data_IF_842983427695
#
_entry.id   IF_842983427695
#
_cell.length_a   1.000
_cell.length_b   1.000
_cell.length_c   1.000
_cell.angle_alpha   90.00
_cell.angle_beta   90.00
_cell.angle_gamma   90.00
#
_symmetry.space_group_name_H-M   'P 1'
#
loop_
_entity.id
_entity.type
_entity.pdbx_description
1 polymer ?
#
# COMPACT_ATOMS: atom_id res chain seq x y z
N UNK A 1 -12.49 -12.94 27.89
CA UNK A 1 -11.02 -12.12 28.00
C UNK A 1 -10.35 -12.11 26.75
N UNK A 2 -10.51 -10.94 25.64
CA UNK A 2 -9.55 -9.81 26.28
C UNK A 2 -10.31 -8.32 26.74
N UNK A 3 -10.29 -7.72 27.78
CA UNK A 3 -10.68 -6.19 27.97
C UNK A 3 -9.73 -5.21 27.62
N UNK A 4 -9.89 -5.39 26.14
CA UNK A 4 -8.67 -4.79 25.23
C UNK A 4 -10.04 -4.31 24.34
N UNK A 5 -11.34 -3.85 24.25
CA UNK A 5 -11.89 -3.28 23.02
C UNK A 5 -11.48 -2.01 22.15
N UNK A 6 -10.47 -2.14 21.58
CA UNK A 6 -10.14 -0.78 20.97
C UNK A 6 -11.64 -0.12 19.74
N UNK A 7 -12.47 -1.33 20.19
CA UNK A 7 -14.07 -0.53 19.60
C UNK A 7 -15.14 -1.35 19.99
N UNK A 8 -16.07 -0.20 20.24
CA UNK A 8 -17.26 -0.52 21.02
C UNK A 8 -18.18 -1.66 20.53
N UNK A 9 -18.18 -1.39 19.54
CA UNK A 9 -19.00 -2.89 18.76
C UNK A 9 -18.03 -3.23 16.82
N UNK A 10 -18.41 -4.64 16.68
CA UNK A 10 -16.98 -5.37 15.71
C UNK A 10 -17.84 -4.81 14.54
N UNK A 11 -19.11 -5.17 14.69
CA UNK A 11 -20.42 -5.09 12.65
C UNK A 11 -21.38 -4.42 13.11
N UNK A 12 -21.88 -4.11 14.38
CA UNK A 12 -23.44 -3.97 14.56
C UNK A 12 -23.77 -3.05 15.98
N UNK A 13 -23.94 -1.49 15.14
CA UNK A 13 -24.08 -0.64 16.18
C UNK A 13 -25.26 -0.08 16.09
N UNK A 14 -26.60 0.83 16.86
CA UNK A 14 -27.32 1.60 16.33
C UNK A 14 -27.51 2.96 17.41
N UNK A 15 -28.41 3.42 17.64
CA UNK A 15 -28.52 5.09 18.10
C UNK A 15 -28.06 4.93 19.51
N UNK A 16 -28.41 3.68 20.23
CA UNK A 16 -28.47 3.58 21.71
C UNK A 16 -26.93 3.92 22.10
N UNK A 17 -26.15 3.30 21.33
CA UNK A 17 -24.52 3.45 21.38
C UNK A 17 -23.56 4.35 21.40
N UNK A 18 -24.66 5.40 20.90
CA UNK A 18 -23.64 6.72 20.96
C UNK A 18 -23.09 7.40 21.80
N UNK A 19 -22.08 8.18 22.24
CA UNK A 19 -20.81 7.69 21.20
C UNK A 19 -20.49 6.86 20.84
N UNK A 20 -19.77 6.52 19.99
CA UNK A 20 -19.24 5.32 19.07
C UNK A 20 -18.11 5.39 18.42
N UNK A 21 -17.25 4.41 18.31
CA UNK A 21 -16.11 4.49 17.56
C UNK A 21 -16.29 3.29 17.07
N UNK A 22 -16.68 3.17 15.37
CA UNK A 22 -16.24 2.03 14.25
C UNK A 22 -15.18 1.95 13.37
N UNK A 23 -14.83 0.69 13.45
CA UNK A 23 -13.62 0.46 12.12
C UNK A 23 -14.15 -0.35 11.20
N UNK A 24 -14.19 -0.52 9.58
CA UNK A 24 -14.82 -1.05 8.87
C UNK A 24 -14.17 -0.91 7.68
N UNK A 25 -13.44 -2.59 7.76
CA UNK A 25 -12.45 -3.17 6.70
C UNK A 25 -13.09 -3.50 5.43
N UNK A 26 -13.32 -3.05 4.23
CA UNK A 26 -13.40 -3.41 2.99
C UNK A 26 -12.14 -4.17 2.81
N UNK A 27 -12.69 -5.35 2.57
CA UNK A 27 -11.14 -6.34 1.66
C UNK A 27 -11.42 -6.53 0.20
N UNK A 28 -12.41 -5.61 -0.46
CA UNK A 28 -12.50 -6.40 -2.29
C UNK A 28 -11.10 -5.50 -2.80
N UNK A 29 -10.38 -4.90 -2.42
CA UNK A 29 -9.46 -4.09 -2.94
C UNK A 29 -8.13 -5.10 -2.64
N UNK A 30 -8.01 -5.82 -1.75
CA UNK A 30 -6.94 -6.35 -1.69
C UNK A 30 -7.05 -7.53 -2.54
N UNK A 31 -6.06 -8.15 -3.00
CA UNK A 31 -5.93 -8.96 -3.90
C UNK A 31 -6.05 -10.47 -3.60
N UNK A 32 -7.00 -10.69 -4.45
CA UNK A 32 -7.69 -12.62 -4.05
C UNK A 32 -9.01 -13.35 -4.68
N UNK A 33 -8.98 -14.63 -4.56
CA UNK A 33 -9.67 -15.10 -5.16
C UNK A 33 -11.18 -14.77 -5.74
N UNK A 34 -11.90 -13.54 -5.07
CA UNK A 34 -12.95 -13.23 -5.37
C UNK A 34 -12.75 -12.32 -6.66
N UNK A 35 -11.78 -12.00 -7.31
CA UNK A 35 -11.68 -10.48 -8.21
C UNK A 35 -12.20 -11.34 -9.07
N UNK A 36 -11.86 -12.22 -10.05
CA UNK A 36 -12.91 -12.66 -11.53
C UNK A 36 -13.89 -13.15 -11.12
N UNK A 37 -14.40 -13.50 -9.71
CA UNK A 37 -16.21 -13.38 -9.50
C UNK A 37 -16.94 -12.17 -9.85
N UNK A 38 -16.06 -10.70 -8.71
CA UNK A 38 -16.20 -9.48 -8.95
C UNK A 38 -16.67 -8.85 -10.06
N UNK A 39 -15.18 -8.65 -11.14
CA UNK A 39 -15.59 -8.69 -12.31
C UNK A 39 -16.91 -9.45 -13.42
N UNK A 40 -16.97 -10.30 -12.95
CA UNK A 40 -17.86 -11.32 -13.75
C UNK A 40 -19.07 -10.84 -13.61
N UNK A 41 -19.57 -10.27 -12.32
CA UNK A 41 -20.59 -9.71 -11.89
C UNK A 41 -20.44 -8.31 -12.13
N UNK A 42 -19.83 -7.63 -12.51
CA UNK A 42 -20.11 -6.51 -12.69
C UNK A 42 -20.96 -6.07 -14.32
N UNK A 43 -21.65 -5.10 -13.64
CA UNK A 43 -22.34 -4.54 -15.23
C UNK A 43 -22.04 -3.93 -15.71
N UNK A 44 -20.61 -2.95 -15.92
CA UNK A 44 -19.74 -2.27 -16.22
C UNK A 44 -18.06 -2.42 -16.46
N UNK A 45 -17.78 -3.65 -16.55
CA UNK A 45 -16.49 -4.19 -16.24
C UNK A 45 -15.53 -3.60 -17.55
N UNK A 46 -14.08 -2.66 -16.37
CA UNK A 46 -13.61 -2.02 -17.05
C UNK A 46 -12.77 -2.37 -18.19
N UNK A 47 -13.02 -2.08 -19.61
CA UNK A 47 -12.43 -2.64 -20.69
C UNK A 47 -10.65 -2.52 -20.47
N UNK A 48 -9.90 -3.74 -20.98
CA UNK A 48 -8.09 -3.60 -20.92
C UNK A 48 -7.76 -2.34 -21.65
N UNK A 49 -8.23 -2.55 -22.58
CA UNK A 49 -7.89 -1.53 -23.98
C UNK A 49 -7.80 -0.17 -23.79
N UNK A 50 -9.01 0.14 -22.83
CA UNK A 50 -8.88 1.35 -22.40
C UNK A 50 -8.20 2.03 -21.35
N UNK A 51 -7.35 1.07 -20.12
CA UNK A 51 -6.57 1.21 -18.77
C UNK A 51 -5.67 2.25 -19.70
N UNK A 52 -5.20 3.38 -18.81
CA UNK A 52 -3.54 3.69 -18.76
C UNK A 52 -2.95 3.34 -18.02
N UNK A 53 -2.00 2.59 -18.15
CA UNK A 53 -1.05 2.05 -17.16
C UNK A 53 -0.07 2.90 -17.19
N UNK A 54 0.76 3.07 -16.01
CA UNK A 54 2.09 3.77 -15.68
C UNK A 54 3.16 3.50 -16.56
N UNK A 55 4.20 4.24 -16.70
CA UNK A 55 5.13 4.42 -17.54
C UNK A 55 6.47 3.17 -17.49
N UNK A 56 6.48 2.71 -16.14
CA UNK A 56 6.94 1.87 -15.24
C UNK A 56 6.80 0.23 -15.83
N UNK A 57 5.26 0.03 -16.15
CA UNK A 57 4.51 -1.20 -16.48
C UNK A 57 4.30 -1.67 -18.11
N UNK A 58 4.91 -2.53 -18.52
CA UNK A 58 4.96 -2.88 -19.76
C UNK A 58 3.04 -2.95 -20.11
N UNK A 59 3.31 -2.52 -21.57
CA UNK A 59 1.96 -2.84 -22.41
C UNK A 59 1.87 -4.13 -22.74
N UNK A 60 1.17 -4.51 -22.05
CA UNK A 60 0.97 -6.28 -21.93
C UNK A 60 -0.25 -6.79 -21.98
N UNK A 61 -1.51 -7.71 -22.89
CA UNK A 61 -2.44 -8.12 -22.35
C UNK A 61 -2.90 -8.41 -21.25
N UNK A 62 -2.12 -9.25 -20.19
CA UNK A 62 -2.14 -9.91 -19.09
C UNK A 62 -2.07 -8.31 -18.07
N UNK A 63 -1.24 -7.96 -18.43
CA UNK A 63 -0.85 -6.48 -17.22
C UNK A 63 -2.19 -5.93 -17.47
N UNK A 64 -2.80 -5.38 -18.69
CA UNK A 64 -3.66 -4.06 -19.12
C UNK A 64 -5.14 -5.64 -18.07
N UNK A 65 -5.43 -6.50 -18.63
CA UNK A 65 -6.33 -7.17 -17.76
C UNK A 65 -6.19 -7.11 -16.68
N UNK A 66 -5.22 -7.44 -15.54
CA UNK A 66 -5.08 -7.08 -14.49
C UNK A 66 -5.06 -5.69 -13.42
N UNK A 67 -4.98 -5.14 -14.65
CA UNK A 67 -5.35 -3.19 -13.77
C UNK A 67 -6.46 -3.11 -14.21
N UNK A 68 -7.16 -3.38 -15.52
CA UNK A 68 -8.93 -2.94 -15.04
C UNK A 68 -9.30 -4.39 -14.25
N UNK A 69 -9.00 -5.55 -14.19
CA UNK A 69 -9.61 -6.18 -12.86
C UNK A 69 -9.54 -5.39 -11.51
N UNK A 70 -8.49 -5.00 -11.02
CA UNK A 70 -8.14 -3.87 -10.23
C UNK A 70 -9.25 -2.84 -9.88
N UNK A 71 -9.30 -2.57 -11.28
CA UNK A 71 -10.68 -1.08 -11.28
C UNK A 71 -11.64 -1.71 -10.98
N UNK A 72 -12.25 -2.88 -11.52
CA UNK A 72 -13.78 -3.33 -11.51
C UNK A 72 -13.78 -3.38 -9.58
N UNK A 73 -12.56 -3.49 -8.70
CA UNK A 73 -12.92 -3.78 -7.39
C UNK A 73 -12.93 -2.42 -6.90
N UNK A 74 -12.19 -1.32 -7.84
CA UNK A 74 -12.62 -0.30 -7.16
C UNK A 74 -13.90 0.55 -7.13
N UNK A 75 -14.88 -0.16 -8.42
CA UNK A 75 -16.44 0.11 -8.46
C UNK A 75 -17.00 -0.47 -7.27
N UNK A 76 -16.67 -1.99 -6.82
CA UNK A 76 -17.22 -2.89 -6.02
C UNK A 76 -17.00 -2.21 -4.55
N UNK A 77 -16.10 -1.74 -4.25
CA UNK A 77 -15.91 -0.73 -3.08
C UNK A 77 -16.50 0.25 -3.28
N UNK A 78 -16.65 1.00 -4.19
CA UNK A 78 -17.67 2.21 -3.80
C UNK A 78 -18.96 1.99 -3.54
N UNK A 79 -19.37 0.96 -4.44
CA UNK A 79 -20.91 0.04 -3.78
C UNK A 79 -20.60 0.05 -2.54
N UNK A 80 -19.74 -0.77 -1.59
CA UNK A 80 -20.01 -0.88 -0.37
C UNK A 80 -19.67 0.25 0.38
N UNK A 81 -19.53 1.09 -0.08
CA UNK A 81 -18.82 2.29 1.27
C UNK A 81 -20.69 2.88 0.69
N UNK A 82 -21.37 3.09 -0.60
CA UNK A 82 -22.70 3.91 -0.76
C UNK A 82 -23.63 2.67 0.24
N UNK A 83 -23.64 1.62 0.22
CA UNK A 83 -24.37 0.77 1.09
C UNK A 83 -23.81 0.97 2.95
N UNK A 84 -22.60 1.27 3.08
CA UNK A 84 -22.39 1.73 4.55
C UNK A 84 -23.27 3.10 4.90
N UNK A 85 -23.22 3.79 4.08
CA UNK A 85 -23.91 5.13 4.04
C UNK A 85 -25.52 5.34 4.41
N UNK A 86 -25.91 4.61 3.09
CA UNK A 86 -27.35 4.39 3.46
C UNK A 86 -28.09 3.49 4.41
N UNK A 87 -27.13 2.87 5.40
CA UNK A 87 -27.13 2.31 6.31
C UNK A 87 -27.56 3.09 7.80
N UNK A 88 -26.39 3.77 7.20
CA UNK A 88 -25.86 5.27 8.56
C UNK A 88 -27.27 5.95 8.20
N UNK A 89 -27.82 6.25 7.46
CA UNK A 89 -29.17 7.15 6.61
C UNK A 89 -30.61 6.57 7.45
N UNK A 90 -30.58 5.32 7.07
CA UNK A 90 -31.73 4.32 7.33
C UNK A 90 -32.02 4.66 9.12
N UNK A 91 -30.74 4.58 9.39
CA UNK A 91 -30.72 4.32 10.94
C UNK A 91 -30.75 6.03 12.04
N UNK A 92 -30.37 7.14 10.96
CA UNK A 92 -30.86 8.46 11.31
C UNK A 92 -29.83 8.48 11.96
N UNK A 93 -28.59 8.30 11.76
CA UNK A 93 -27.10 8.38 12.57
C UNK A 93 -26.26 9.37 12.00
N UNK A 94 -26.82 9.46 10.59
CA UNK A 94 -25.66 9.94 9.21
C UNK A 94 -25.02 11.40 10.02
N UNK A 95 -25.88 12.41 10.39
CA UNK A 95 -25.74 13.80 11.02
C UNK A 95 -25.27 14.05 12.10
N UNK A 96 -24.67 13.05 12.76
CA UNK A 96 -24.12 12.79 14.33
C UNK A 96 -22.86 11.83 13.74
N UNK A 97 -22.33 11.60 12.70
CA UNK A 97 -21.43 11.05 12.62
C UNK A 97 -20.24 11.48 11.33
N UNK A 98 -18.94 11.88 12.02
CA UNK A 98 -18.23 11.85 11.56
C UNK A 98 -16.92 10.51 10.76
N UNK A 99 -16.92 10.51 9.03
CA UNK A 99 -16.37 9.43 8.50
C UNK A 99 -15.07 9.53 8.23
N UNK A 100 -14.08 9.23 8.53
CA UNK A 100 -12.84 8.90 7.69
C UNK A 100 -12.56 8.16 6.47
N UNK A 101 -12.50 8.03 5.49
CA UNK A 101 -12.60 6.52 4.34
C UNK A 101 -10.94 7.12 4.14
N UNK A 102 -10.21 5.57 4.12
CA UNK A 102 -8.76 5.92 3.85
C UNK A 102 -8.00 4.33 3.53
N UNK A 103 -6.96 4.29 2.84
CA UNK A 103 -6.41 3.09 2.62
C UNK A 103 -5.29 2.98 3.87
N UNK A 104 -4.65 1.63 3.87
CA UNK A 104 -3.51 0.85 4.71
C UNK A 104 -2.22 1.94 3.81
N UNK A 105 -2.15 0.88 2.66
CA UNK A 105 -1.45 1.53 1.80
C UNK A 105 -1.94 1.67 0.22
N UNK A 106 -0.42 2.40 -0.45
CA UNK A 106 -1.20 2.10 -1.76
C UNK A 106 -1.61 0.80 -2.66
N UNK A 107 -1.52 0.65 -3.70
CA UNK A 107 -1.87 0.33 -4.90
C UNK A 107 -1.61 -1.53 -5.12
N UNK A 108 -2.09 -2.49 -4.86
CA UNK A 108 -1.41 -3.69 -5.11
C UNK A 108 -0.49 -4.20 -6.01
N UNK A 109 -0.11 -3.15 -7.13
CA UNK A 109 0.87 -3.60 -8.32
C UNK A 109 2.56 -3.39 -8.03
N UNK A 110 3.29 -3.36 -9.06
CA UNK A 110 4.54 -3.06 -8.93
C UNK A 110 4.51 -2.06 -8.44
N UNK A 111 5.77 -1.62 -7.99
CA UNK A 111 5.89 0.02 -7.01
C UNK A 111 4.89 0.41 -6.27
N UNK A 112 3.81 -0.22 -6.10
CA UNK A 112 2.96 -0.17 -5.10
C UNK A 112 3.00 -0.58 -3.44
N UNK A 113 2.02 -0.83 -2.83
CA UNK A 113 2.25 -1.71 -1.71
C UNK A 113 3.44 -2.54 -1.26
N UNK A 114 4.39 -1.82 -0.35
CA UNK A 114 5.35 -2.83 -0.08
C UNK A 114 6.69 -1.69 -0.54
N UNK A 115 6.30 -0.93 -1.22
CA UNK A 115 7.38 0.38 -1.53
C UNK A 115 7.43 1.68 -1.32
N UNK A 116 8.25 2.40 -1.16
CA UNK A 116 8.01 3.75 -0.58
C UNK A 116 8.33 4.45 -1.89
N UNK A 117 7.56 4.31 -2.71
CA UNK A 117 7.05 4.99 -3.98
C UNK A 117 5.77 6.15 -3.59
N UNK A 118 5.69 6.75 -4.68
CA UNK A 118 3.87 7.86 -4.47
C UNK A 118 2.94 6.57 -4.56
N UNK A 119 3.13 5.40 -5.46
CA UNK A 119 2.05 4.51 -5.64
C UNK A 119 1.58 3.75 -4.32
N UNK A 120 2.89 3.00 -3.83
CA UNK A 120 3.05 2.48 -2.44
C UNK A 120 2.55 3.69 -1.50
N UNK A 121 2.63 5.11 -0.83
CA UNK A 121 2.50 5.37 -0.19
C UNK A 121 1.62 6.87 -0.27
N UNK A 122 1.12 7.43 -1.64
CA UNK A 122 -0.04 8.17 -1.40
C UNK A 122 -1.16 7.32 -1.96
N UNK A 123 -2.04 7.05 -0.48
CA UNK A 123 -3.00 7.09 -0.02
C UNK A 123 -4.71 8.06 -0.47
N UNK A 124 -5.68 7.79 -0.81
CA UNK A 124 -6.96 8.42 -0.44
C UNK A 124 -7.17 8.27 0.63
N UNK A 125 -7.41 9.58 1.27
CA UNK A 125 -7.64 10.25 2.69
C UNK A 125 -9.02 11.22 2.42
N UNK A 126 -10.40 10.98 2.98
CA UNK A 126 -11.08 11.83 3.27
C UNK A 126 -12.07 11.66 4.31
N UNK A 127 -11.76 13.14 4.32
CA UNK A 127 -12.95 13.76 6.27
C UNK A 127 -14.14 14.06 5.88
N UNK A 128 -15.05 13.53 6.02
CA UNK A 128 -16.74 14.06 5.78
C UNK A 128 -17.52 13.87 7.37
N UNK A 129 -18.55 14.94 7.27
CA UNK A 129 -19.31 14.50 8.37
C UNK A 129 -19.81 16.34 8.63
N UNK A 130 -20.92 16.21 9.65
CA UNK A 130 -20.83 17.16 10.47
C UNK A 130 -19.95 18.41 10.73
N UNK A 131 -19.99 19.52 10.99
CA UNK A 131 -18.87 20.57 11.05
C UNK A 131 -17.93 20.62 10.39
N UNK A 132 -17.74 19.68 9.59
CA UNK A 132 -16.55 19.37 8.58
C UNK A 132 -16.48 20.52 7.20
N UNK A 133 -15.45 21.27 6.98
CA UNK A 133 -16.34 22.35 5.83
C UNK A 133 -15.43 21.86 4.48
N UNK A 134 -16.28 21.91 3.45
CA UNK A 134 -16.01 21.19 2.15
C UNK A 134 -14.55 22.02 1.68
N UNK A 135 -13.52 21.22 1.13
CA UNK A 135 -12.44 21.30 0.83
C UNK A 135 -11.50 20.70 0.24
N UNK A 136 -10.41 21.01 -0.70
CA UNK A 136 -9.37 20.27 -0.74
C UNK A 136 -8.12 20.40 -0.55
N UNK A 137 -7.53 19.92 0.99
CA UNK A 137 -6.36 19.77 1.38
C UNK A 137 -5.17 19.60 0.40
N UNK A 138 -4.40 20.78 0.30
CA UNK A 138 -2.89 19.89 -0.37
C UNK A 138 -1.80 20.10 0.52
N UNK A 139 -1.74 20.05 1.54
CA UNK A 139 -1.02 19.60 2.75
C UNK A 139 -0.70 18.51 2.66
N UNK A 140 0.75 18.08 3.23
CA UNK A 140 1.12 16.87 3.91
C UNK A 140 0.70 16.10 4.79
N UNK A 141 0.11 15.32 4.74
CA UNK A 141 -0.65 14.48 5.71
C UNK A 141 -0.45 13.13 6.13
N UNK A 142 -0.56 12.55 6.98
CA UNK A 142 -0.29 11.52 7.48
C UNK A 142 -1.33 10.40 8.14
N UNK A 143 -1.61 9.17 7.80
CA UNK A 143 -2.37 8.46 8.64
C UNK A 143 -2.23 8.43 10.16
N UNK A 144 -1.63 8.71 10.54
CA UNK A 144 -0.56 9.07 12.07
C UNK A 144 -1.31 10.18 11.99
N UNK A 145 -2.05 11.37 11.57
CA UNK A 145 -3.23 11.95 11.95
C UNK A 145 -4.72 12.09 12.47
N UNK A 146 -4.62 10.80 11.62
CA UNK A 146 -5.96 9.75 12.06
C UNK A 146 -6.66 10.05 13.37
N UNK A 147 -6.05 9.37 14.08
CA UNK A 147 -5.85 9.14 15.30
C UNK A 147 -5.62 10.48 16.29
N UNK A 148 -5.12 11.37 15.95
CA UNK A 148 -5.12 12.74 16.85
C UNK A 148 -6.33 13.08 15.99
N UNK A 149 -6.64 13.40 15.05
CA UNK A 149 -7.68 14.22 14.61
C UNK A 149 -9.31 13.56 15.47
N UNK A 150 -9.37 12.17 15.56
CA UNK A 150 -9.82 11.63 16.33
C UNK A 150 -9.92 11.61 18.16
N UNK A 151 -8.98 12.08 18.64
CA UNK A 151 -8.87 12.02 19.76
C UNK A 151 -9.64 13.91 20.17
N UNK A 152 -8.94 15.24 18.92
CA UNK A 152 -9.17 15.96 19.27
C UNK A 152 -11.08 15.95 18.80
N UNK A 153 -11.52 15.54 17.90
CA UNK A 153 -12.88 15.71 18.15
C UNK A 153 -13.85 15.29 19.19
N UNK A 154 -13.07 14.39 19.97
CA UNK A 154 -13.49 13.20 21.10
C UNK A 154 -13.29 14.44 22.32
N UNK A 155 -12.62 15.22 22.13
CA UNK A 155 -12.06 16.25 23.34
C UNK A 155 -11.01 15.39 24.23
N UNK A 156 -10.45 13.96 23.78
CA UNK A 156 -9.88 13.59 24.67
C UNK A 156 -8.06 14.30 24.50
N UNK A 157 -7.62 14.71 25.84
CA UNK A 157 -6.28 15.22 25.58
C UNK A 157 -5.05 13.79 24.82
N UNK A 158 -4.60 14.67 23.83
CA UNK A 158 -3.94 14.05 23.15
C UNK A 158 -2.58 13.24 23.86
N UNK A 159 -2.26 12.03 24.01
CA UNK A 159 -1.10 11.70 24.48
C UNK A 159 0.41 12.28 23.79
N UNK A 160 1.50 12.11 24.38
CA UNK A 160 2.29 12.91 23.94
C UNK A 160 3.55 12.01 22.87
N UNK A 161 3.23 10.74 23.30
CA UNK A 161 3.77 9.76 22.57
C UNK A 161 3.16 9.42 20.66
N UNK A 162 1.91 10.17 20.51
CA UNK A 162 1.23 10.07 19.84
C UNK A 162 1.70 11.45 18.72
N UNK A 163 2.72 10.97 17.34
CA UNK A 163 2.86 11.63 16.90
C UNK A 163 2.46 12.82 16.14
N UNK A 164 1.26 11.91 15.93
CA UNK A 164 0.40 12.98 14.56
C UNK A 164 -0.54 14.20 14.95
N UNK A 165 -0.62 15.11 14.11
CA UNK A 165 -1.19 15.93 14.34
C UNK A 165 -2.91 15.99 13.82
N UNK A 166 -3.87 16.35 14.67
CA UNK A 166 -5.56 16.61 14.02
C UNK A 166 -5.04 17.41 12.86
N UNK A 167 -5.97 17.23 11.52
CA UNK A 167 -6.35 16.94 10.88
C UNK A 167 -7.20 19.50 10.82
N UNK A 168 -7.93 19.12 11.89
CA UNK A 168 -8.58 20.29 12.18
C UNK A 168 -7.88 21.66 12.80
N UNK A 169 -6.37 20.65 13.49
CA UNK A 169 -6.03 21.64 13.90
C UNK A 169 -5.62 23.11 13.36
N UNK A 170 -5.52 24.32 13.78
CA UNK A 170 -5.14 25.09 12.82
C UNK A 170 -3.57 25.53 12.65
N UNK A 171 -3.18 25.53 11.66
CA UNK A 171 -1.61 25.92 11.90
C UNK A 171 -0.81 25.71 10.44
N UNK A 172 0.54 25.86 10.20
CA UNK A 172 1.29 25.43 9.66
C UNK A 172 2.06 23.83 9.89
N UNK A 173 1.48 23.00 8.66
CA UNK A 173 1.86 21.87 9.16
C UNK A 173 3.65 21.54 8.16
N UNK A 174 3.93 20.32 8.64
CA UNK A 174 5.72 20.52 8.32
C UNK A 174 4.98 19.80 6.64
N UNK A 175 5.85 20.54 6.06
CA UNK A 175 5.63 19.76 4.22
C UNK A 175 6.51 19.38 3.84
N UNK A 176 6.48 17.97 4.65
CA UNK A 176 7.29 16.27 4.57
C UNK A 176 6.38 15.23 5.22
N UNK A 177 6.73 14.25 5.14
CA UNK A 177 6.28 12.86 5.79
C UNK A 177 7.62 12.20 5.38
N UNK A 178 7.64 10.75 6.45
CA UNK A 178 8.83 10.11 6.58
C UNK A 178 7.66 8.62 6.32
N UNK A 179 8.53 7.74 5.35
CA UNK A 179 7.94 6.87 5.41
C UNK A 179 9.24 5.21 5.79
N UNK A 180 8.98 4.08 6.29
CA UNK A 180 9.87 3.37 6.65
C UNK A 180 9.49 1.68 5.58
N UNK A 181 10.18 1.15 5.41
CA UNK A 181 10.15 -0.66 5.32
C UNK A 181 11.08 -1.54 6.00
N UNK A 182 10.54 -2.13 6.66
CA UNK A 182 11.55 -3.11 6.95
C UNK A 182 11.16 -4.87 6.43
N UNK A 183 11.35 -5.56 7.12
CA UNK A 183 10.91 -6.90 6.35
C UNK A 183 9.83 -7.13 5.63
N UNK A 184 9.01 -7.71 4.97
CA UNK A 184 7.66 -8.00 4.34
C UNK A 184 7.74 -9.44 3.86
N UNK A 185 6.91 -10.18 4.93
CA UNK A 185 7.02 -11.73 5.21
C UNK A 185 8.40 -11.82 5.16
N UNK A 186 8.96 -13.43 4.20
CA UNK A 186 10.37 -13.68 4.37
C UNK A 186 11.29 -12.94 3.23
N UNK A 187 11.19 -11.41 3.10
CA UNK A 187 11.77 -11.08 2.24
C UNK A 187 12.53 -9.48 3.27
N UNK A 188 13.76 -9.75 3.69
CA UNK A 188 14.97 -8.91 4.66
C UNK A 188 14.77 -7.75 3.92
N UNK A 189 14.58 -6.33 4.05
CA UNK A 189 14.44 -5.00 3.81
C UNK A 189 14.79 -4.18 4.70
N UNK A 190 15.40 -2.85 4.24
CA UNK A 190 15.60 -1.67 5.31
C UNK A 190 16.07 -0.70 4.20
N UNK A 191 14.42 0.01 4.20
CA UNK A 191 14.43 1.11 3.46
C UNK A 191 13.79 1.99 4.06
N UNK A 192 13.88 3.71 3.84
CA UNK A 192 13.93 4.71 4.47
C UNK A 192 13.61 5.76 3.71
N UNK A 193 12.36 6.31 3.65
CA UNK A 193 12.22 7.65 2.98
C UNK A 193 12.05 9.41 3.59
N UNK A 194 11.80 9.96 2.63
CA UNK A 194 11.72 11.55 3.30
C UNK A 194 10.88 12.40 2.10
N UNK A 195 9.41 11.81 2.25
CA UNK A 195 9.11 13.04 1.16
C UNK A 195 8.35 14.12 1.61
N UNK A 196 7.99 15.51 0.63
CA UNK A 196 7.93 17.14 0.70
C UNK A 196 6.65 16.82 -0.36
N UNK A 197 6.71 18.07 -0.90
CA UNK A 197 5.59 18.61 -1.98
C UNK A 197 6.52 18.36 -2.92
N UNK A 198 7.72 18.67 -2.93
CA UNK A 198 8.21 18.76 -4.65
C UNK A 198 9.01 17.39 -4.45
N UNK A 199 10.08 16.62 -3.86
CA UNK A 199 10.81 15.75 -3.61
C UNK A 199 11.09 14.91 -3.06
N UNK A 200 10.60 13.46 -3.26
CA UNK A 200 10.81 12.12 -2.95
C UNK A 200 12.25 11.64 -3.03
N UNK A 201 13.02 11.66 -1.59
CA UNK A 201 14.14 11.14 -1.38
C UNK A 201 14.18 9.35 -0.36
N UNK A 202 14.52 8.11 -0.96
CA UNK A 202 14.95 7.02 -0.75
C UNK A 202 16.27 6.92 -0.47
N UNK A 203 16.01 6.01 0.71
CA UNK A 203 17.72 5.30 1.05
C UNK A 203 17.10 3.95 1.30
N UNK A 204 17.84 2.91 0.59
CA UNK A 204 18.02 1.56 0.56
C UNK A 204 19.32 1.38 1.33
N UNK A 205 19.03 0.71 2.48
CA UNK A 205 20.36 0.32 3.31
C UNK A 205 20.66 -0.98 2.93
N UNK A 206 20.29 -2.38 2.12
CA UNK A 206 20.29 -2.99 0.96
C UNK A 206 20.37 -2.71 -0.31
N UNK A 207 21.24 -2.25 -0.75
CA UNK A 207 21.62 -2.19 -2.22
C UNK A 207 21.82 -3.25 -2.94
N UNK A 208 22.27 -4.00 -2.01
CA UNK A 208 23.24 -5.28 -3.02
C UNK A 208 21.63 -6.18 -3.39
N UNK A 209 20.38 -5.59 -2.73
CA UNK A 209 18.95 -6.70 -3.30
C UNK A 209 18.14 -6.52 -4.12
N UNK A 210 17.75 -6.78 -5.13
CA UNK A 210 16.96 -6.56 -5.81
C UNK A 210 15.50 -5.72 -5.31
N UNK A 211 14.92 -5.00 -6.03
CA UNK A 211 13.57 -5.23 -5.90
C UNK A 211 12.58 -6.11 -5.77
N UNK A 212 12.61 -6.81 -6.78
CA UNK A 212 11.86 -8.05 -7.25
C UNK A 212 12.72 -9.31 -6.53
N UNK A 213 12.72 -9.51 -5.63
CA UNK A 213 13.49 -10.81 -4.25
C UNK A 213 12.68 -12.08 -4.23
N UNK A 214 12.21 -12.26 -5.58
CA UNK A 214 10.89 -13.95 -5.38
C UNK A 214 9.93 -13.64 -3.97
N UNK A 215 9.50 -12.37 -4.10
CA UNK A 215 8.47 -12.91 -2.55
C UNK A 215 7.23 -13.54 -2.90
N UNK A 216 6.74 -15.51 -1.74
CA UNK A 216 5.89 -15.31 -2.14
C UNK A 216 4.21 -14.85 -2.77
N UNK A 217 4.31 -13.65 -1.61
CA UNK A 217 2.92 -12.88 -1.78
C UNK A 217 3.40 -12.62 -3.21
N UNK A 218 4.68 -11.70 -4.07
CA UNK A 218 4.30 -11.34 -5.56
C UNK A 218 4.15 -12.04 -6.64
N UNK A 219 4.33 -13.32 -6.06
CA UNK A 219 4.60 -14.37 -6.92
C UNK A 219 3.17 -14.98 -7.16
N UNK A 220 1.89 -15.17 -6.14
CA UNK A 220 0.82 -15.57 -6.08
C UNK A 220 -0.59 -14.68 -6.74
N UNK A 221 -0.12 -13.39 -6.02
CA UNK A 221 -1.01 -12.00 -6.08
C UNK A 221 -0.35 -11.27 -7.20
N UNK A 222 0.75 -11.20 -7.86
CA UNK A 222 1.12 -10.03 -9.10
C UNK A 222 1.46 -10.41 -10.44
N UNK A 223 0.38 -10.85 -10.82
CA UNK A 223 0.38 -11.43 -12.39
C UNK A 223 1.49 -10.69 -12.98
N UNK A 224 1.35 -9.54 -13.07
CA UNK A 224 2.48 -8.45 -13.90
C UNK A 224 4.08 -9.02 -13.85
N UNK A 225 4.39 -9.27 -12.39
CA UNK A 225 5.64 -9.97 -12.21
C UNK A 225 6.08 -10.64 -13.14
N UNK A 226 5.41 -11.89 -13.46
CA UNK A 226 5.68 -13.14 -14.19
C UNK A 226 5.96 -12.65 -15.49
N UNK A 227 5.04 -11.98 -16.04
CA UNK A 227 5.15 -11.38 -17.16
C UNK A 227 6.31 -10.48 -17.81
N UNK A 228 6.56 -9.02 -16.49
CA UNK A 228 8.10 -9.09 -16.62
C UNK A 228 9.36 -9.39 -16.50
N UNK A 229 9.23 -10.44 -15.55
CA UNK A 229 10.44 -11.43 -15.59
C UNK A 229 10.54 -12.38 -16.95
N UNK A 230 9.25 -12.62 -17.54
CA UNK A 230 9.55 -13.25 -19.05
C UNK A 230 10.38 -12.10 -19.61
N UNK A 231 9.66 -11.21 -19.73
CA UNK A 231 10.16 -9.74 -20.68
C UNK A 231 11.61 -9.42 -20.64
N UNK A 232 12.02 -9.43 -19.19
CA UNK A 232 13.31 -9.58 -18.71
C UNK A 232 14.33 -10.22 -19.54
N UNK A 233 14.13 -11.77 -19.50
CA UNK A 233 14.94 -12.90 -19.85
C UNK A 233 15.09 -12.84 -21.27
N UNK A 234 13.64 -12.32 -22.11
CA UNK A 234 13.68 -12.42 -23.18
C UNK A 234 14.39 -10.67 -24.47
N UNK A 235 14.91 -9.89 -22.90
CA UNK A 235 15.82 -8.41 -23.68
C UNK A 235 14.60 -7.50 -23.88
N UNK A 236 13.09 -7.48 -23.70
CA UNK A 236 12.02 -7.04 -24.26
C UNK A 236 11.39 -5.65 -23.06
N UNK A 237 12.08 -5.64 -22.17
CA UNK A 237 12.13 -4.32 -21.57
C UNK A 237 12.96 -2.91 -21.89
N UNK A 238 11.82 -2.03 -21.70
CA UNK A 238 12.70 -0.76 -21.82
C UNK A 238 13.02 -0.21 -20.46
N UNK A 239 13.90 1.10 -20.92
CA UNK A 239 14.56 1.52 -19.83
C UNK A 239 13.51 2.07 -18.74
N UNK A 240 12.26 2.18 -19.15
CA UNK A 240 11.37 2.43 -17.57
C UNK A 240 10.48 1.05 -17.39
N UNK A 241 10.57 0.23 -17.55
CA UNK A 241 9.76 -0.97 -17.51
C UNK A 241 10.92 -2.10 -17.02
N UNK A 242 11.55 -1.60 -16.95
CA UNK A 242 13.19 -2.45 -16.33
C UNK A 242 13.83 -2.08 -14.98
N UNK A 243 13.43 -1.14 -14.50
CA UNK A 243 13.70 0.01 -13.32
C UNK A 243 13.38 -0.97 -11.86
N UNK A 244 12.39 -1.76 -12.23
CA UNK A 244 11.97 -2.76 -10.78
C UNK A 244 12.68 -3.69 -10.94
N UNK A 245 13.08 -4.27 -12.40
CA UNK A 245 13.66 -5.73 -12.42
C UNK A 245 15.13 -5.39 -12.57
N UNK A 246 16.22 -4.54 -12.06
CA UNK A 246 17.50 -4.42 -11.70
C UNK A 246 17.84 -5.06 -10.77
N UNK A 247 19.12 -5.85 -10.91
CA UNK A 247 19.66 -7.20 -9.83
C UNK A 247 20.37 -6.04 -8.57
N UNK A 248 20.37 -5.27 -8.96
CA UNK A 248 20.58 -4.27 -7.52
C UNK A 248 19.86 -2.67 -7.68
N UNK A 249 19.66 -1.81 -6.43
CA UNK A 249 19.30 -0.87 -5.89
C UNK A 249 20.01 -0.01 -5.74
N UNK A 250 20.02 1.59 -6.13
CA UNK A 250 20.45 2.84 -5.88
C UNK A 250 20.88 2.79 -3.77
N UNK A 251 22.03 2.81 -4.18
CA UNK A 251 22.09 3.00 -1.95
C UNK A 251 21.01 4.49 -2.00
N UNK A 252 21.15 5.49 -3.08
CA UNK A 252 20.22 6.86 -2.69
C UNK A 252 19.59 6.97 -3.90
N UNK A 253 18.30 7.63 -3.99
CA UNK A 253 17.32 7.74 -4.59
C UNK A 253 16.80 9.19 -4.75
N UNK A 254 16.54 9.85 -5.26
CA UNK A 254 15.88 11.41 -5.63
C UNK A 254 14.97 11.33 -6.35
N UNK A 255 13.76 11.99 -6.57
CA UNK A 255 12.86 12.23 -7.53
C UNK A 255 12.46 13.64 -7.32
N UNK A 256 12.44 14.52 -8.05
CA UNK A 256 11.42 15.44 -8.13
C UNK A 256 10.06 15.39 -8.64
N UNK A 257 8.81 14.80 -8.12
CA UNK A 257 8.05 14.46 -8.21
C UNK A 257 6.76 15.03 -8.72
N UNK A 258 7.06 16.65 -9.12
CA UNK A 258 6.53 17.97 -9.84
C UNK A 258 6.52 17.66 -10.98
N UNK A 259 8.23 17.02 -11.71
CA UNK A 259 8.70 17.02 -13.05
C UNK A 259 8.62 15.47 -13.49
N UNK A 260 8.61 14.26 -12.25
CA UNK A 260 9.08 13.04 -12.75
C UNK A 260 7.97 12.43 -11.66
N UNK A 261 6.35 12.78 -12.02
CA UNK A 261 5.04 11.92 -11.09
C UNK A 261 5.59 10.22 -11.05
N UNK A 262 5.90 9.68 -11.97
CA UNK A 262 6.39 8.39 -11.89
C UNK A 262 7.77 7.59 -11.21
N UNK A 263 8.31 8.76 -10.56
CA UNK A 263 9.60 8.72 -10.21
C UNK A 263 10.44 7.70 -10.93
N UNK A 264 10.94 7.85 -12.41
CA UNK A 264 11.64 6.76 -13.48
C UNK A 264 12.99 7.40 -13.38
N UNK A 265 13.73 8.97 -13.10
CA UNK A 265 14.74 9.57 -13.10
C UNK A 265 15.65 9.53 -12.00
N UNK A 266 15.87 8.98 -11.07
CA UNK A 266 16.82 9.43 -10.09
C UNK A 266 17.76 10.27 -9.97
N UNK A 267 17.59 11.60 -9.44
CA UNK A 267 18.31 12.52 -9.36
C UNK A 267 19.41 12.80 -8.67
N UNK A 268 19.95 11.51 -7.68
CA UNK A 268 20.63 11.37 -6.37
C UNK A 268 22.09 11.64 -6.49
N UNK A 269 22.45 11.67 -8.11
CA UNK A 269 23.94 11.62 -8.57
C UNK A 269 23.78 13.05 -9.04
N UNK A 270 23.10 13.56 -9.41
CA UNK A 270 22.37 15.02 -10.20
C UNK A 270 23.47 15.87 -9.74
N UNK A 271 24.80 16.49 -10.34
CA UNK A 271 25.03 17.84 -9.54
C UNK A 271 24.25 18.94 -9.33
N UNK A 272 23.22 19.43 -10.38
CA UNK A 272 22.72 20.57 -10.10
C UNK A 272 21.70 20.23 -8.70
N UNK A 273 21.55 18.68 -8.68
CA UNK A 273 20.39 18.60 -6.70
C UNK A 273 21.17 18.24 -6.03
N UNK A 274 22.48 18.07 -6.05
CA UNK A 274 23.40 18.52 -4.55
C UNK A 274 22.99 19.19 -3.11
N UNK A 275 22.33 20.25 -3.28
CA UNK A 275 22.20 21.13 -2.24
C UNK A 275 21.00 20.47 -1.41
N UNK A 276 20.03 20.16 -2.63
CA UNK A 276 18.67 19.22 -2.46
C UNK A 276 18.91 18.04 -1.36
N UNK A 277 19.68 17.00 -1.99
CA UNK A 277 20.44 16.04 -0.90
C UNK A 277 20.78 16.00 -0.07
N UNK A 278 21.83 17.66 0.11
CA UNK A 278 22.21 17.81 1.42
C UNK A 278 21.49 17.92 2.60
N UNK A 279 20.40 19.04 2.04
CA UNK A 279 19.32 19.11 2.99
C UNK A 279 18.30 17.86 3.33
N UNK A 280 18.06 17.05 2.55
CA UNK A 280 17.07 15.76 2.51
C UNK A 280 17.77 14.70 3.43
N UNK A 281 19.24 14.49 3.22
CA UNK A 281 20.08 13.65 3.64
C UNK A 281 20.28 14.56 5.54
N UNK A 282 20.51 15.68 5.57
CA UNK A 282 20.22 15.76 6.98
C UNK A 282 19.01 16.05 7.54
N UNK A 283 17.79 16.05 6.93
CA UNK A 283 16.39 16.17 7.24
C UNK A 283 16.56 14.09 7.83
N UNK A 284 16.74 13.06 7.07
CA UNK A 284 16.71 11.77 7.35
C UNK A 284 17.31 11.56 8.67
N UNK A 285 18.69 12.35 8.68
CA UNK A 285 19.88 11.95 10.02
C UNK A 285 19.34 12.27 11.21
N UNK A 286 18.64 13.71 10.91
CA UNK A 286 18.12 14.17 12.23
C UNK A 286 16.49 13.20 12.80
N UNK A 287 15.97 13.05 12.17
CA UNK A 287 15.00 11.99 12.43
C UNK A 287 15.27 10.71 12.82
N UNK A 288 16.32 10.14 12.72
CA UNK A 288 16.96 8.72 12.61
C UNK A 288 17.61 8.64 14.33
N UNK A 289 17.98 9.91 14.63
CA UNK A 289 18.51 10.39 15.69
C UNK A 289 17.50 11.35 16.66
N UNK A 290 16.58 11.56 16.34
CA UNK A 290 15.50 11.82 17.49
C UNK A 290 14.08 10.69 17.53
N UNK A 291 14.98 9.27 16.85
CA UNK A 291 13.59 8.12 16.95
C UNK A 291 14.46 6.98 16.91
N UNK A 292 14.39 6.20 17.49
CA UNK A 292 14.97 5.21 18.02
C UNK A 292 14.54 3.91 16.46
N UNK A 293 14.63 4.09 15.47
CA UNK A 293 14.96 3.32 14.63
C UNK A 293 15.41 1.69 14.73
N UNK A 294 14.50 0.66 15.66
CA UNK A 294 14.77 -0.27 15.81
C UNK A 294 14.90 -1.30 14.12
N UNK A 295 14.53 -1.50 13.13
CA UNK A 295 14.62 -1.45 12.14
C UNK A 295 15.60 -1.51 11.23
N UNK A 296 16.39 -0.08 11.50
CA UNK A 296 18.01 0.04 11.75
C UNK A 296 18.90 -0.77 12.43
N UNK A 297 18.45 -1.09 13.52
CA UNK A 297 19.03 -1.44 14.87
C UNK A 297 19.18 -2.98 14.31
N UNK A 298 18.78 -3.83 14.15
CA UNK A 298 18.14 -5.29 14.09
C UNK A 298 18.31 -5.99 12.49
N UNK A 299 18.72 -5.01 11.81
CA UNK A 299 19.17 -5.01 9.82
C UNK A 299 19.69 -6.33 9.89
N UNK A 300 20.55 -6.64 10.53
CA UNK A 300 21.87 -7.47 10.39
C UNK A 300 21.78 -8.60 11.54
N UNK A 301 20.97 -8.88 12.24
CA UNK A 301 19.91 -10.04 13.49
C UNK A 301 18.97 -10.41 12.56
N UNK A 302 17.84 -9.53 11.62
CA UNK A 302 16.80 -9.87 11.61
C UNK A 302 16.69 -11.54 10.57
N UNK A 303 15.55 -11.91 11.12
CA UNK A 303 15.48 -13.39 10.28
C UNK A 303 14.09 -13.73 10.45
N UNK A 304 13.38 -13.22 9.21
CA UNK A 304 12.16 -13.85 9.32
C UNK A 304 11.73 -15.36 9.04
N UNK A 305 10.35 -15.39 9.45
CA UNK A 305 10.10 -16.67 9.41
C UNK A 305 9.96 -17.55 8.46
N UNK A 306 10.89 -18.63 8.15
CA UNK A 306 11.10 -19.55 6.85
C UNK A 306 9.27 -20.41 7.18
N UNK A 307 8.84 -19.81 6.10
CA UNK A 307 7.19 -20.66 5.88
C UNK A 307 8.26 -21.46 4.97
N UNK A 308 7.07 -22.81 5.33
CA UNK A 308 7.62 -24.32 4.11
C UNK A 308 6.43 -23.39 3.20
N UNK A 309 7.17 -22.84 2.10
CA UNK A 309 6.89 -22.38 1.35
C UNK A 309 5.46 -22.90 0.48
N UNK A 310 4.20 -22.25 0.48
CA UNK A 310 2.91 -22.29 -0.12
C UNK A 310 3.61 -22.56 -1.81
N UNK A 311 4.39 -22.15 -2.27
CA UNK A 311 4.84 -22.04 -3.86
C UNK A 311 5.25 -23.36 -3.96
N UNK A 312 6.45 -23.97 -2.83
CA UNK A 312 6.63 -25.70 -3.06
C UNK A 312 5.43 -25.96 -3.24
N UNK A 313 4.51 -26.51 -2.33
CA UNK A 313 3.54 -26.56 -1.86
C UNK A 313 2.45 -27.29 -3.51
N UNK A 314 2.48 -25.85 -3.79
CA UNK A 314 1.81 -25.73 -5.17
C UNK A 314 1.80 -26.16 -6.44
N UNK A 315 3.56 -25.73 -6.09
CA UNK A 315 4.51 -26.56 -7.59
C UNK A 315 4.91 -28.27 -7.69
N UNK A 316 3.96 -28.96 -6.60
CA UNK A 316 4.08 -30.19 -6.05
C UNK A 316 2.66 -30.53 -6.17
N UNK A 317 1.64 -30.02 -6.18
CA UNK A 317 0.41 -30.49 -6.41
C UNK A 317 -0.75 -30.07 -6.73
N UNK A 318 -0.56 -28.79 -7.83
CA UNK A 318 -1.31 -28.18 -8.66
C UNK A 318 -0.28 -27.77 -9.81
N UNK A 319 0.56 -28.03 -10.25
CA UNK A 319 1.71 -27.75 -11.24
C UNK A 319 1.31 -26.86 -12.46
N UNK A 320 -0.28 -27.31 -12.71
CA UNK A 320 -0.92 -26.97 -13.74
C UNK A 320 -1.41 -25.10 -13.59
N UNK A 321 -1.56 -25.28 -12.45
CA UNK A 321 -2.40 -23.82 -12.24
C UNK A 321 -0.53 -22.98 -11.94
N UNK A 322 0.11 -23.72 -11.63
CA UNK A 322 1.39 -22.72 -10.66
C UNK A 322 2.47 -22.03 -12.39
N UNK A 323 1.69 -23.21 -13.54
CA UNK A 323 2.05 -22.87 -14.73
C UNK A 323 1.72 -21.48 -15.17
N UNK A 324 -0.10 -21.41 -14.96
CA UNK A 324 -0.57 -19.98 -15.26
C UNK A 324 -0.29 -18.92 -14.78
N UNK A 325 0.00 -19.23 -13.59
CA UNK A 325 0.17 -17.81 -12.52
C UNK A 325 1.60 -17.70 -13.10
N UNK A 326 3.33 -18.12 -13.72
CA UNK A 326 3.74 -17.91 -14.76
C UNK A 326 3.85 -17.26 -15.67
N UNK A 327 2.58 -17.48 -16.46
CA UNK A 327 2.28 -17.05 -17.37
C UNK A 327 1.24 -15.50 -17.44
N UNK A 328 1.18 -15.36 -16.23
CA UNK A 328 0.60 -14.19 -15.78
C UNK A 328 -1.23 -14.07 -15.77
N UNK A 329 -1.46 -15.30 -14.97
CA UNK A 329 -2.80 -15.65 -15.07
C UNK A 329 -2.82 -14.92 -13.35
N UNK A 330 -4.37 -14.39 -13.26
CA UNK A 330 -4.62 -13.64 -11.92
C UNK A 330 -5.15 -15.32 -10.99
N UNK A 331 -4.40 -15.41 -10.15
CA UNK A 331 -4.75 -16.46 -8.90
C UNK A 331 -5.82 -16.49 -8.57
N UNK A 332 -7.01 -17.69 -8.48
CA UNK A 332 -8.23 -17.70 -7.74
C UNK A 332 -8.28 -19.22 -7.09
N UNK A 333 -7.04 -19.35 -6.18
CA UNK A 333 -7.26 -20.93 -5.74
C UNK A 333 -6.11 -20.67 -4.55
N UNK A 334 -5.63 -19.32 -4.41
CA UNK A 334 -4.63 -18.97 -3.04
C UNK A 334 -5.30 -19.27 -1.80
N UNK A 335 -6.79 -19.14 -1.36
CA UNK A 335 -7.42 -19.51 -0.28
C UNK A 335 -7.79 -21.12 -0.38
N UNK A 336 -7.83 -22.16 -1.51
CA UNK A 336 -7.84 -23.35 -1.65
C UNK A 336 -6.68 -23.62 -1.16
N UNK A 337 -5.54 -23.42 -1.73
CA UNK A 337 -4.42 -24.06 -1.62
C UNK A 337 -3.79 -23.85 -0.10
N UNK A 338 -4.05 -22.59 0.72
CA UNK A 338 -3.60 -22.65 2.11
C UNK A 338 -4.33 -23.45 2.86
N UNK A 339 -6.18 -23.79 2.56
CA UNK A 339 -6.29 -24.87 3.09
C UNK A 339 -6.35 -26.21 3.03
N UNK A 340 -5.89 -26.74 1.89
CA UNK A 340 -5.38 -27.73 1.65
C UNK A 340 -3.75 -28.50 2.72
N UNK A 341 -2.50 -27.18 2.18
CA UNK A 341 -1.78 -27.59 2.79
C UNK A 341 -1.66 -27.87 4.16
N UNK A 342 -2.78 -26.74 5.13
CA UNK A 342 -3.16 -27.06 6.57
C UNK A 342 -3.60 -28.31 6.95
N UNK A 343 -4.38 -28.82 6.00
CA UNK A 343 -4.57 -30.24 6.23
C UNK A 343 -3.70 -31.07 6.31
N UNK A 344 -2.97 -31.31 5.44
CA UNK A 344 -1.85 -31.75 4.56
C UNK A 344 -0.58 -32.01 6.05
N UNK A 345 -0.46 -30.78 6.54
CA UNK A 345 0.32 -30.47 7.94
C UNK A 345 -0.17 -30.80 9.54
N UNK A 346 -1.40 -31.66 8.91
CA UNK A 346 -2.08 -31.86 10.82
C UNK A 346 -1.71 -33.58 10.44
N UNK A 347 -1.20 -34.41 9.66
CA UNK A 347 -1.09 -35.41 9.44
C UNK A 347 0.04 -35.90 8.85
#
# INVERSE_FOLDING_TARGET
MTKFGLFDKYDVFTKEDQPFFAQIQLNVTHRGDWWKTVRAQSNHPVDPKAVDLPPYMPDHPKIREEWATYLDQIEYMDNEVGLILKELEEKRMIDNTIIFFIADNGRCDIRGKGYLYEPGTKIPMIAWGKGIKPGVINEIVSTLDITASILDIAGVKKPDNIMGKSLFQKGKRPAYFYAARDNWDEVIECIRSVSTTQYTYIKNYMPERPWDQHQIYLDFHRPAIHVMRTLKAEGKLDANTSLFMEDHKPAEELYDITKDPFELNNLSMNPEYASVMKKIRKMMSDWQASHRDCGLEDMQTRNPAAEESLRDWVIKNDPQEWEKLLQGEIGDKHGFWIKEMNKSSIQ
#
